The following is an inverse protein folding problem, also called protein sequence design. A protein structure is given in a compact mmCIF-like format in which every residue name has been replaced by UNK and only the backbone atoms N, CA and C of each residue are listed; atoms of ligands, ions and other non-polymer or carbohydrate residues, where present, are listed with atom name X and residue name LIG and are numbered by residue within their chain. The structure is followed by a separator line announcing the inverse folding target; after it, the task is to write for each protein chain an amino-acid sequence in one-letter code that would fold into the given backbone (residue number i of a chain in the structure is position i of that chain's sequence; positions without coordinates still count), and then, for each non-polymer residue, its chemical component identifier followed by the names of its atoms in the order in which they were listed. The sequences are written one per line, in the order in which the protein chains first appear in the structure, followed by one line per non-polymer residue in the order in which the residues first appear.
data_IF_094627236844
#
_entry.id   IF_094627236844
#
_cell.length_a   1.000
_cell.length_b   1.000
_cell.length_c   1.000
_cell.angle_alpha   90.00
_cell.angle_beta   90.00
_cell.angle_gamma   90.00
#
_symmetry.space_group_name_H-M   'P 1'
#
loop_
_entity.id
_entity.type
_entity.pdbx_description
1 polymer ?
#
# COMPACT_ATOMS: atom_id res chain seq x y z
N UNK A 1 -8.87 -25.01 38.07
CA UNK A 1 -9.69 -25.06 36.83
C UNK A 1 -9.51 -24.49 35.25
N UNK A 2 -9.00 -25.40 34.56
CA UNK A 2 -7.94 -24.97 33.33
C UNK A 2 -8.77 -25.03 32.22
N UNK A 3 -8.99 -23.88 31.85
CA UNK A 3 -10.41 -23.39 30.63
C UNK A 3 -9.23 -23.97 29.68
N UNK A 4 -9.73 -25.23 28.76
CA UNK A 4 -9.58 -25.66 27.42
C UNK A 4 -10.03 -24.81 26.44
N UNK A 5 -8.98 -24.07 25.64
CA UNK A 5 -9.45 -23.11 24.70
C UNK A 5 -9.00 -24.18 23.32
N UNK A 6 -10.10 -24.33 22.87
CA UNK A 6 -10.09 -25.66 22.02
C UNK A 6 -10.22 -24.83 20.15
N UNK A 7 -9.62 -24.38 20.12
CA UNK A 7 -8.93 -23.84 19.00
C UNK A 7 -9.85 -24.38 17.61
N UNK A 8 -10.97 -23.15 17.02
CA UNK A 8 -11.27 -24.35 15.86
C UNK A 8 -10.44 -24.83 15.44
N UNK A 9 -10.85 -25.72 14.36
CA UNK A 9 -9.96 -26.79 13.42
C UNK A 9 -10.01 -25.78 12.57
N UNK A 10 -9.24 -25.60 11.86
CA UNK A 10 -8.43 -25.30 10.16
C UNK A 10 -7.83 -24.10 10.11
N UNK A 11 -7.25 -23.23 10.89
CA UNK A 11 -6.11 -22.32 10.99
C UNK A 11 -4.68 -23.24 11.17
N UNK A 12 -4.45 -23.39 10.32
CA UNK A 12 -2.38 -23.79 10.38
C UNK A 12 -2.11 -22.72 11.26
N UNK A 13 -1.45 -22.84 12.57
CA UNK A 13 -0.66 -22.10 13.25
C UNK A 13 0.65 -21.84 12.19
N UNK A 14 0.64 -20.28 12.14
CA UNK A 14 1.42 -19.42 11.10
C UNK A 14 3.16 -19.66 12.19
N UNK A 15 4.07 -20.52 11.52
CA UNK A 15 5.08 -20.12 12.23
C UNK A 15 5.74 -19.22 12.08
N UNK A 16 5.79 -17.87 12.51
CA UNK A 16 6.58 -17.00 12.47
C UNK A 16 7.68 -16.74 12.42
N UNK A 17 8.90 -17.65 12.06
CA UNK A 17 9.82 -17.33 11.98
C UNK A 17 10.13 -18.05 10.21
N UNK A 18 9.78 -18.84 9.79
CA UNK A 18 10.05 -19.46 8.49
C UNK A 18 8.98 -18.13 7.19
N UNK A 19 7.93 -17.56 7.66
CA UNK A 19 7.03 -17.29 7.03
C UNK A 19 7.48 -15.33 6.34
N UNK A 20 8.45 -15.01 8.01
CA UNK A 20 8.75 -13.47 8.17
C UNK A 20 10.01 -13.04 7.07
N UNK A 21 11.34 -14.47 7.78
CA UNK A 21 12.52 -14.46 6.81
C UNK A 21 12.80 -15.30 6.05
N UNK A 22 12.13 -14.93 5.07
CA UNK A 22 12.30 -15.05 3.34
C UNK A 22 13.06 -13.72 3.29
N UNK A 23 14.63 -13.60 3.57
CA UNK A 23 15.04 -12.59 3.12
C UNK A 23 15.40 -12.59 1.66
N UNK A 24 14.44 -12.11 0.53
CA UNK A 24 14.71 -11.94 -0.92
C UNK A 24 15.66 -11.30 -0.80
N UNK A 25 16.99 -11.94 -1.22
CA UNK A 25 18.43 -11.16 -1.50
C UNK A 25 17.71 -9.65 -1.83
N UNK A 26 18.09 -8.49 -1.34
CA UNK A 26 18.46 -7.27 -2.05
C UNK A 26 18.82 -7.39 -3.58
N UNK A 27 18.17 -7.95 -4.64
CA UNK A 27 18.47 -7.52 -6.06
C UNK A 27 18.00 -6.23 -6.20
N UNK A 28 18.95 -5.37 -6.17
CA UNK A 28 18.41 -4.07 -6.48
C UNK A 28 17.83 -4.02 -7.97
N UNK A 29 16.79 -4.17 -7.77
CA UNK A 29 15.95 -4.43 -8.90
C UNK A 29 15.69 -2.84 -9.36
N UNK A 30 16.34 -2.11 -9.55
CA UNK A 30 16.42 -0.56 -10.25
C UNK A 30 16.25 -1.27 -12.13
N UNK A 31 15.36 -1.90 -12.00
CA UNK A 31 13.78 -1.76 -13.27
C UNK A 31 12.52 -1.62 -12.69
N UNK A 32 12.22 -0.52 -12.90
CA UNK A 32 10.77 -0.53 -13.29
C UNK A 32 10.37 -1.36 -13.84
N UNK A 33 9.36 -2.10 -12.55
CA UNK A 33 8.86 -3.02 -12.92
C UNK A 33 7.77 -2.65 -14.06
N UNK A 34 7.96 -3.06 -14.81
CA UNK A 34 6.97 -2.90 -16.14
C UNK A 34 6.22 -3.84 -15.66
N UNK A 35 5.11 -3.28 -15.08
CA UNK A 35 3.46 -4.29 -15.32
C UNK A 35 3.42 -4.28 -16.61
N UNK A 36 3.75 -4.86 -17.19
CA UNK A 36 3.62 -5.37 -18.79
C UNK A 36 1.71 -5.27 -18.74
N UNK A 37 1.43 -4.50 -19.96
CA UNK A 37 -0.39 -4.40 -19.84
C UNK A 37 -0.59 -5.71 -20.75
N UNK A 38 -1.22 -7.07 -19.38
CA UNK A 38 -1.73 -8.09 -19.68
C UNK A 38 -1.92 -7.88 -21.13
N UNK A 39 -1.75 -8.01 -22.59
CA UNK A 39 -2.41 -7.84 -23.60
C UNK A 39 -3.16 -9.10 -23.73
N UNK A 40 -4.35 -8.99 -23.72
CA UNK A 40 -5.41 -9.70 -24.11
C UNK A 40 -5.12 -10.70 -25.25
N UNK A 41 -4.34 -11.71 -25.32
CA UNK A 41 -3.92 -12.25 -26.89
C UNK A 41 -4.78 -12.96 -27.78
N UNK A 42 -5.02 -11.76 -29.21
CA UNK A 42 -6.24 -11.90 -29.97
C UNK A 42 -6.41 -10.94 -30.62
N UNK A 43 -6.24 -9.80 -30.68
CA UNK A 43 -6.23 -8.55 -30.80
C UNK A 43 -5.21 -8.26 -32.03
N UNK A 44 -5.29 -8.39 -33.56
CA UNK A 44 -4.71 -8.25 -34.44
C UNK A 44 -4.75 -6.62 -34.71
N UNK A 45 -3.52 -6.32 -34.91
CA UNK A 45 -3.08 -5.09 -35.36
C UNK A 45 -3.93 -4.41 -36.52
N UNK A 46 -5.28 -3.73 -36.35
CA UNK A 46 -6.26 -2.65 -37.47
C UNK A 46 -6.53 -1.52 -36.37
N UNK A 47 -6.88 -0.81 -37.08
CA UNK A 47 -7.42 0.05 -36.35
C UNK A 47 -8.31 0.31 -34.85
N UNK A 48 -8.67 -0.80 -34.20
CA UNK A 48 -9.12 -1.26 -33.05
C UNK A 48 -8.02 -0.87 -31.52
N UNK A 49 -6.86 -0.45 -32.13
CA UNK A 49 -6.05 0.22 -31.29
C UNK A 49 -6.05 1.40 -30.86
N UNK A 50 -6.68 2.21 -31.25
CA UNK A 50 -6.70 3.83 -31.04
C UNK A 50 -8.24 3.53 -29.80
N UNK A 51 -8.81 2.51 -30.19
CA UNK A 51 -10.46 2.37 -28.98
C UNK A 51 -9.87 1.89 -27.87
N UNK A 52 -8.95 0.61 -27.59
CA UNK A 52 -8.28 0.69 -26.66
C UNK A 52 -7.61 1.63 -25.63
N UNK A 53 -6.64 1.87 -26.32
CA UNK A 53 -5.72 2.95 -25.94
C UNK A 53 -6.57 3.79 -25.39
N UNK A 54 -7.29 4.14 -25.71
CA UNK A 54 -8.47 5.84 -25.53
C UNK A 54 -9.10 4.97 -24.25
N UNK A 55 -9.84 3.63 -23.97
CA UNK A 55 -10.48 3.14 -23.10
C UNK A 55 -9.16 3.12 -21.28
N UNK A 56 -7.80 2.70 -22.26
CA UNK A 56 -7.50 1.83 -20.90
C UNK A 56 -7.14 3.66 -20.03
N UNK A 57 -6.65 4.70 -20.89
CA UNK A 57 -6.83 5.93 -20.59
C UNK A 57 -7.77 7.06 -19.76
N UNK A 58 -8.90 6.58 -20.52
CA UNK A 58 -10.38 6.58 -19.55
C UNK A 58 -10.34 5.88 -18.15
N UNK A 59 -9.91 5.04 -18.38
CA UNK A 59 -10.14 3.87 -16.80
C UNK A 59 -9.08 4.56 -15.94
N UNK A 60 -7.52 4.64 -16.35
CA UNK A 60 -6.30 5.20 -15.61
C UNK A 60 -6.85 6.62 -15.12
N UNK A 61 -7.39 7.43 -16.15
CA UNK A 61 -7.92 9.05 -15.63
C UNK A 61 -8.99 8.73 -14.43
N UNK A 62 -9.72 8.02 -14.14
CA UNK A 62 -10.55 7.75 -13.44
C UNK A 62 -10.51 7.13 -12.16
N UNK A 63 -9.31 6.08 -12.18
CA UNK A 63 -9.06 5.73 -11.06
C UNK A 63 -8.16 6.42 -10.65
N UNK A 64 -7.53 7.48 -11.26
CA UNK A 64 -5.91 8.32 -10.29
C UNK A 64 -6.48 9.43 -9.90
N UNK A 65 -7.88 9.68 -10.02
CA UNK A 65 -9.00 10.64 -9.48
C UNK A 65 -9.64 10.59 -8.71
N UNK A 66 -9.92 9.54 -8.18
CA UNK A 66 -10.80 8.97 -6.92
C UNK A 66 -10.31 7.10 -6.57
N UNK A 67 -9.27 7.97 -5.73
CA UNK A 67 -8.15 6.26 -4.92
C UNK A 67 -9.07 6.18 -4.07
N UNK A 68 -9.68 5.06 -2.60
CA UNK A 68 -10.20 4.62 -2.18
C UNK A 68 -8.89 4.42 -0.80
N UNK A 69 -8.49 5.05 0.08
CA UNK A 69 -7.54 5.04 0.76
C UNK A 69 -8.22 3.79 1.87
N UNK A 70 -7.58 2.72 2.42
CA UNK A 70 -7.43 1.61 3.46
C UNK A 70 -6.20 2.28 4.42
N UNK A 71 -6.46 3.24 5.40
CA UNK A 71 -5.71 3.82 6.75
C UNK A 71 -5.58 2.59 7.47
N UNK A 72 -3.76 2.35 7.39
CA UNK A 72 -3.20 1.43 8.56
C UNK A 72 -2.39 2.29 9.09
N UNK A 73 -3.32 2.63 10.44
CA UNK A 73 -2.62 3.73 10.94
C UNK A 73 -1.75 2.75 12.07
N UNK A 74 -0.97 2.72 12.47
CA UNK A 74 0.07 1.84 13.82
C UNK A 74 0.60 2.64 14.76
N UNK A 75 1.13 3.95 14.42
CA UNK A 75 2.08 5.09 15.22
C UNK A 75 1.33 6.71 15.21
N UNK A 76 2.38 7.69 15.32
CA UNK A 76 2.61 9.20 15.64
C UNK A 76 2.53 9.62 13.85
N UNK A 77 2.61 8.52 12.82
CA UNK A 77 2.22 9.20 11.39
C UNK A 77 0.89 8.92 11.21
N UNK A 78 -0.02 7.97 12.29
CA UNK A 78 -1.65 7.74 12.26
C UNK A 78 -2.20 9.17 12.66
N UNK A 79 -1.70 9.88 13.66
CA UNK A 79 -2.00 11.39 13.67
C UNK A 79 -2.12 12.58 12.63
N UNK A 80 -0.69 12.50 12.10
CA UNK A 80 -1.03 13.16 11.03
C UNK A 80 -1.77 13.07 9.33
N UNK A 81 -1.80 11.54 9.48
CA UNK A 81 -2.50 10.92 8.28
C UNK A 81 -3.67 11.33 8.34
N UNK A 82 -4.45 11.78 9.78
CA UNK A 82 -5.61 12.22 10.46
C UNK A 82 -6.28 13.59 10.50
N UNK A 83 -4.84 13.69 10.11
CA UNK A 83 -4.70 15.47 9.72
C UNK A 83 -4.84 16.12 8.52
N UNK A 84 -4.42 15.08 7.41
CA UNK A 84 -4.96 15.56 5.83
C UNK A 84 -6.56 15.53 5.48
N UNK A 85 -7.32 14.62 6.47
CA UNK A 85 -8.23 14.64 6.70
C UNK A 85 -9.27 15.99 7.31
N UNK A 86 -8.42 16.59 7.61
CA UNK A 86 -8.74 18.16 8.63
C UNK A 86 -9.08 18.91 7.79
N UNK A 87 -9.61 19.92 8.17
CA UNK A 87 -10.41 21.39 6.79
C UNK A 87 -9.18 22.03 6.68
N UNK A 88 -7.93 22.25 7.63
CA UNK A 88 -7.00 22.95 7.16
C UNK A 88 -6.40 22.02 5.07
N UNK A 89 -6.17 20.50 5.59
CA UNK A 89 -6.06 19.90 4.49
C UNK A 89 -6.58 19.37 3.14
N UNK A 90 -7.45 18.80 3.89
CA UNK A 90 -9.04 18.55 3.15
C UNK A 90 -8.24 17.26 2.18
N UNK A 91 -8.31 16.24 2.11
CA UNK A 91 -8.19 15.15 1.04
C UNK A 91 -8.76 14.95 0.30
N UNK A 92 -10.06 15.43 0.32
CA UNK A 92 -11.62 15.18 -0.48
C UNK A 92 -11.06 16.74 -1.62
N UNK A 93 -10.62 17.28 -1.74
CA UNK A 93 -9.89 17.85 -2.71
C UNK A 93 -8.98 17.03 -3.94
N UNK A 94 -8.61 15.96 -3.65
CA UNK A 94 -7.71 15.42 -4.24
C UNK A 94 -8.65 14.39 -4.47
N UNK A 95 -10.09 13.97 -4.25
CA UNK A 95 -10.72 12.43 -4.48
C UNK A 95 -10.63 11.42 -3.90
N UNK A 96 -9.60 11.42 -2.35
CA UNK A 96 -9.47 10.57 -1.89
C UNK A 96 -9.85 10.36 0.28
N UNK A 97 -11.22 11.30 -0.03
CA UNK A 97 -11.59 11.32 1.33
C UNK A 97 -12.29 9.81 1.87
N UNK A 98 -12.56 9.26 1.15
CA UNK A 98 -13.40 8.07 1.03
C UNK A 98 -12.44 6.75 2.09
N UNK A 99 -12.19 7.15 3.15
CA UNK A 99 -11.56 6.15 3.61
C UNK A 99 -12.51 4.73 4.25
N UNK A 100 -12.15 3.29 3.65
CA UNK A 100 -12.58 2.49 3.93
C UNK A 100 -11.81 1.73 4.58
N UNK A 101 -12.89 0.92 5.83
CA UNK A 101 -12.56 0.28 6.86
C UNK A 101 -12.26 -1.28 6.42
N UNK A 102 -12.88 -1.51 5.22
CA UNK A 102 -12.87 -2.77 4.24
C UNK A 102 -11.16 -3.35 3.49
N UNK A 103 -10.42 -3.92 3.61
CA UNK A 103 -9.70 -3.67 2.28
C UNK A 103 -10.28 -4.41 0.76
N UNK A 104 -11.52 -4.80 0.77
CA UNK A 104 -11.62 -5.32 -0.44
C UNK A 104 -12.87 -4.31 -0.87
N UNK A 105 -12.71 -3.16 -0.46
CA UNK A 105 -13.39 -1.90 -1.18
C UNK A 105 -12.48 -0.61 -1.38
N UNK A 106 -10.90 -1.33 -0.90
CA UNK A 106 -10.10 -0.15 -1.14
C UNK A 106 -9.14 -0.57 -2.23
N UNK A 107 -8.60 0.71 -3.06
CA UNK A 107 -7.64 0.69 -4.05
C UNK A 107 -6.33 1.42 -3.38
N UNK A 108 -6.13 1.92 -2.32
CA UNK A 108 -4.96 2.29 -1.96
C UNK A 108 -4.62 2.08 -0.52
N UNK A 109 -3.67 1.25 0.04
CA UNK A 109 -3.49 1.63 1.32
C UNK A 109 -2.16 2.29 1.91
N UNK A 110 -2.48 3.02 2.61
CA UNK A 110 -1.75 3.80 3.59
C UNK A 110 -1.08 3.35 4.94
N UNK A 111 0.04 3.27 4.94
CA UNK A 111 1.12 2.61 6.38
C UNK A 111 1.59 3.67 6.90
N UNK A 112 0.66 4.20 8.10
CA UNK A 112 1.32 4.98 8.85
C UNK A 112 1.61 4.66 10.16
N UNK A 113 2.87 4.48 10.50
CA UNK A 113 3.80 4.24 11.58
C UNK A 113 4.39 3.18 11.73
N UNK A 114 5.28 3.10 12.51
CA UNK A 114 5.87 1.52 12.96
C UNK A 114 5.71 0.13 12.76
N UNK A 115 6.13 -0.67 11.74
CA UNK A 115 5.25 -2.33 11.90
C UNK A 115 5.84 -3.18 12.60
N UNK A 116 5.33 -3.63 13.59
CA UNK A 116 6.44 -4.99 13.85
C UNK A 116 6.03 -6.26 13.38
N UNK A 117 7.09 -7.14 14.08
CA UNK A 117 6.98 -8.06 13.66
C UNK A 117 5.58 -9.07 13.58
N UNK A 118 5.12 -8.41 14.84
CA UNK A 118 3.60 -9.16 15.51
C UNK A 118 2.08 -8.76 14.00
N UNK A 119 2.88 -7.50 13.52
CA UNK A 119 1.61 -7.02 13.06
C UNK A 119 1.65 -7.15 11.73
N UNK A 120 3.26 -7.20 11.35
CA UNK A 120 3.46 -7.84 9.77
C UNK A 120 2.49 -9.08 8.84
N UNK A 121 2.10 -10.10 9.52
CA UNK A 121 1.30 -10.88 9.55
C UNK A 121 0.16 -10.18 9.03
N UNK A 122 -0.66 -9.33 9.74
CA UNK A 122 -1.71 -8.53 9.22
C UNK A 122 -2.06 -7.83 8.17
N UNK A 123 -0.59 -7.18 7.89
CA UNK A 123 -0.54 -6.15 7.16
C UNK A 123 -0.26 -7.20 5.81
N UNK A 124 0.39 -8.05 5.93
CA UNK A 124 0.27 -9.10 4.57
C UNK A 124 -1.53 -9.50 4.23
N UNK A 125 -1.89 -10.06 4.95
CA UNK A 125 -2.97 -10.45 4.90
C UNK A 125 -4.18 -9.22 4.02
N UNK A 126 -4.32 -7.89 4.69
CA UNK A 126 -4.78 -7.39 4.41
C UNK A 126 -4.75 -6.86 2.86
N UNK A 127 -3.09 -6.44 2.34
CA UNK A 127 -2.96 -6.14 1.29
C UNK A 127 -2.97 -7.63 0.52
N UNK A 128 -3.09 -9.02 0.60
CA UNK A 128 -3.60 -9.74 -0.27
C UNK A 128 -5.16 -9.63 -0.37
N UNK A 129 -6.32 -9.07 0.89
CA UNK A 129 -7.11 -8.92 0.73
C UNK A 129 -7.95 -7.41 -0.33
N UNK A 130 -6.76 -6.82 -0.75
CA UNK A 130 -7.80 -5.62 -1.71
C UNK A 130 -7.03 -6.25 -2.88
N UNK A 131 -8.48 -5.87 -3.73
CA UNK A 131 -8.64 -6.04 -5.22
C UNK A 131 -7.32 -5.23 -6.22
N UNK A 132 -7.37 -6.06 -7.16
CA UNK A 132 -6.31 -5.60 -8.09
C UNK A 132 -7.07 -4.27 -8.85
N UNK A 133 -6.55 -3.19 -9.50
CA UNK A 133 -5.45 -2.74 -8.74
C UNK A 133 -5.51 -2.16 -7.41
N UNK A 134 -4.00 -2.76 -6.95
CA UNK A 134 -3.88 -1.63 -5.86
C UNK A 134 -2.44 -1.26 -5.62
N UNK A 135 -2.19 0.11 -4.76
CA UNK A 135 -1.24 0.49 -4.23
C UNK A 135 -0.97 0.60 -3.03
N UNK A 136 0.55 0.82 -2.85
CA UNK A 136 0.66 0.96 -1.21
C UNK A 136 1.72 2.58 -1.22
N UNK A 137 1.26 2.85 0.14
CA UNK A 137 2.08 4.13 0.24
C UNK A 137 2.78 3.98 1.76
N UNK A 138 3.89 4.31 1.49
CA UNK A 138 4.89 3.65 2.94
C UNK A 138 5.09 5.40 3.76
N UNK A 139 4.61 5.47 4.45
CA UNK A 139 4.34 6.79 5.05
C UNK A 139 4.56 6.99 6.97
N UNK A 140 6.10 7.92 6.29
CA UNK A 140 7.39 7.96 7.73
C UNK A 140 8.37 6.86 7.65
N UNK A 141 9.56 7.76 8.10
CA UNK A 141 10.61 6.98 8.03
C UNK A 141 10.30 5.44 8.61
N UNK A 142 9.44 5.03 9.55
CA UNK A 142 9.49 3.81 10.87
C UNK A 142 8.91 2.65 9.57
N UNK A 143 7.85 3.65 8.84
CA UNK A 143 7.55 2.54 7.27
C UNK A 143 8.30 2.29 6.11
N UNK A 144 9.11 3.64 6.07
CA UNK A 144 10.07 3.20 4.70
C UNK A 144 11.60 2.26 5.37
N UNK A 145 11.73 2.42 6.37
CA UNK A 145 12.63 2.03 6.30
C UNK A 145 13.22 1.31 8.11
N UNK A 146 11.97 1.45 8.74
CA UNK A 146 12.24 0.82 10.07
C UNK A 146 12.62 2.26 11.11
N UNK A 147 12.85 3.23 10.41
CA UNK A 147 13.21 4.50 10.98
C UNK A 147 14.20 4.76 12.13
N UNK A 148 14.20 5.23 13.55
CA UNK A 148 14.58 5.39 14.60
C UNK A 148 14.68 3.97 15.45
N UNK A 149 14.02 2.81 14.94
CA UNK A 149 13.40 1.89 15.65
C UNK A 149 14.30 0.64 14.96
N UNK A 150 15.35 0.73 13.57
CA UNK A 150 15.83 0.03 12.65
C UNK A 150 16.19 -1.05 13.50
N UNK A 151 16.78 -1.06 14.56
CA UNK A 151 17.82 -2.23 15.06
C UNK A 151 17.31 -2.94 16.19
N UNK A 152 15.73 -2.56 16.51
CA UNK A 152 15.03 -3.00 17.35
C UNK A 152 14.52 -4.56 16.72
N UNK A 153 14.97 -5.38 18.10
CA UNK A 153 14.08 -6.84 17.70
C UNK A 153 12.50 -6.74 17.71
N UNK A 154 12.42 -5.73 18.07
CA UNK A 154 10.22 -5.97 17.98
C UNK A 154 9.72 -5.37 16.54
N UNK A 155 10.58 -4.37 15.79
CA UNK A 155 10.26 -3.66 14.57
C UNK A 155 10.74 -4.31 13.28
N UNK A 156 10.28 -4.21 12.28
CA UNK A 156 10.23 -4.89 10.86
C UNK A 156 11.67 -3.41 10.65
N UNK A 157 12.29 -3.54 9.69
CA UNK A 157 13.30 -2.66 8.51
C UNK A 157 12.47 -2.61 7.65
N UNK A 158 11.18 -1.89 7.20
CA UNK A 158 10.64 -1.36 6.73
C UNK A 158 9.63 -2.14 5.79
N UNK A 159 8.12 -1.47 5.00
CA UNK A 159 7.11 -2.14 5.19
C UNK A 159 7.29 -3.07 3.36
N UNK A 160 8.38 -2.31 2.64
CA UNK A 160 9.01 -3.02 1.66
C UNK A 160 9.34 -4.32 1.47
N UNK A 161 9.68 -5.30 2.71
CA UNK A 161 10.16 -6.65 3.16
C UNK A 161 9.01 -7.22 3.32
N UNK A 162 7.46 -7.07 3.22
CA UNK A 162 6.50 -7.58 3.38
C UNK A 162 5.28 -7.52 2.11
N UNK A 163 5.47 -5.93 1.73
CA UNK A 163 4.42 -6.11 0.53
C UNK A 163 5.27 -5.04 -0.33
N UNK A 164 4.90 -5.05 -1.67
CA UNK A 164 6.03 -4.09 -2.53
C UNK A 164 5.01 -2.38 -2.21
N UNK A 165 5.99 -1.64 -2.36
CA UNK A 165 5.76 -0.47 -1.84
C UNK A 165 6.28 0.64 -3.11
N UNK A 166 5.01 1.59 -3.55
CA UNK A 166 4.65 2.89 -5.07
C UNK A 166 5.33 3.70 -4.17
N UNK A 167 5.19 4.41 -3.34
CA UNK A 167 5.62 5.73 -2.65
C UNK A 167 5.87 5.99 -1.66
N UNK A 168 7.20 6.27 -0.78
CA UNK A 168 7.64 6.59 0.20
C UNK A 168 7.39 8.38 0.55
N UNK A 169 6.89 8.58 1.81
CA UNK A 169 6.78 9.96 1.98
C UNK A 169 7.46 9.76 3.06
N UNK A 170 8.68 10.59 2.97
CA UNK A 170 9.51 10.71 4.43
C UNK A 170 9.03 11.67 4.98
N UNK A 171 9.65 11.21 6.90
CA UNK A 171 9.32 12.46 7.50
C UNK A 171 9.18 11.71 8.86
N UNK A 172 9.62 12.22 10.16
CA UNK A 172 9.32 11.30 11.72
C UNK A 172 8.46 12.30 12.65
N UNK A 173 7.16 12.50 12.18
CA UNK A 173 6.09 11.98 11.03
C UNK A 173 6.65 12.98 9.93
N UNK A 174 5.90 12.78 8.81
CA UNK A 174 5.73 13.69 7.49
C UNK A 174 4.99 14.56 8.09
N UNK A 175 4.93 15.92 7.69
CA UNK A 175 3.94 16.92 7.97
C UNK A 175 2.65 16.15 6.14
N UNK A 176 1.24 16.95 6.82
CA UNK A 176 -0.14 16.55 5.81
C UNK A 176 0.14 16.83 4.64
N UNK A 177 1.23 17.83 4.44
CA UNK A 177 1.21 18.42 2.92
C UNK A 177 2.31 16.98 2.31
N UNK A 178 3.54 16.76 2.82
CA UNK A 178 3.98 15.65 2.61
C UNK A 178 2.97 14.36 1.58
N UNK A 179 2.33 14.00 2.64
CA UNK A 179 1.25 12.48 2.42
C UNK A 179 0.84 12.95 1.10
N UNK A 180 -0.21 14.53 1.03
CA UNK A 180 -0.74 14.70 0.20
C UNK A 180 0.63 15.21 -1.63
N UNK A 181 1.56 15.04 -1.06
CA UNK A 181 2.31 15.11 -2.72
C UNK A 181 2.35 13.80 -2.78
N UNK A 182 2.92 12.82 -1.43
CA UNK A 182 2.74 11.42 -1.88
C UNK A 182 1.66 10.61 -3.02
N UNK A 183 0.23 11.34 -2.14
CA UNK A 183 -0.69 11.09 -3.21
C UNK A 183 -0.81 11.19 -4.71
N UNK A 184 -0.50 12.91 -4.97
CA UNK A 184 0.05 13.12 -6.46
C UNK A 184 0.57 12.64 -7.29
N UNK A 185 1.88 11.78 -6.15
CA UNK A 185 3.14 10.99 -7.32
C UNK A 185 2.36 9.44 -7.71
N UNK A 186 1.49 8.99 -6.66
CA UNK A 186 0.94 7.76 -7.11
C UNK A 186 0.03 8.39 -8.35
N UNK A 187 -0.88 9.04 -8.27
CA UNK A 187 -1.69 9.67 -9.26
C UNK A 187 -0.81 9.90 -10.62
N UNK A 188 0.31 10.47 -10.32
CA UNK A 188 1.35 9.94 -11.99
C UNK A 188 1.51 9.04 -12.19
N UNK A 189 2.21 8.10 -11.14
CA UNK A 189 2.12 7.03 -11.94
C UNK A 189 0.77 6.07 -12.25
N UNK A 190 0.00 6.10 -11.26
CA UNK A 190 -1.53 5.34 -12.33
C UNK A 190 -1.81 6.14 -13.72
N UNK A 191 -1.30 7.28 -13.53
CA UNK A 191 -2.00 7.97 -15.12
C UNK A 191 -0.57 7.06 -15.94
N UNK A 192 0.62 7.23 -15.93
CA UNK A 192 1.23 6.34 -17.03
C UNK A 192 1.24 5.28 -16.92
N UNK A 193 0.40 4.50 -16.25
CA UNK A 193 -0.16 3.17 -16.77
C UNK A 193 1.05 2.02 -15.70
N UNK A 194 1.30 2.78 -14.13
CA UNK A 194 1.94 1.85 -13.59
C UNK A 194 1.24 0.97 -12.79
#
# INVERSE_FOLDING_TARGET
MAIDQKTPTGVQPIDFEEDVIQRRPLTTQTGMGGHEPRMISGVTASDDNIVFTTVNMLVNWARSRSPWPLGYGLACCAIEMMATGGPSHDIARFGAEVFRSSPRQADMMIVAGTVTHKMAPRLRRLYEQMPEPKWVIAMGNCASSGGEFWDSYATLQGVDTIVPVDVYVPGCPPRPEALLEGILRLREKILKGG
#
